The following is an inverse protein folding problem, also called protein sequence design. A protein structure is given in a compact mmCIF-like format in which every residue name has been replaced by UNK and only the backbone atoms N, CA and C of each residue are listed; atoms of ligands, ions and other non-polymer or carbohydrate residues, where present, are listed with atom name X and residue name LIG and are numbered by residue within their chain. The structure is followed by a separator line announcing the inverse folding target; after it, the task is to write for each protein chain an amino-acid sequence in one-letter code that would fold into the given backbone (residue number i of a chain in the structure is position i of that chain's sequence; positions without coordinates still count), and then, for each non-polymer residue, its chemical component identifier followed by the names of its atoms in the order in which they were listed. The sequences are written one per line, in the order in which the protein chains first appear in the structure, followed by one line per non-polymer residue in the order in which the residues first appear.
data_IF_055715638408
#
_entry.id   IF_055715638408
#
_cell.length_a   1.000
_cell.length_b   1.000
_cell.length_c   1.000
_cell.angle_alpha   90.00
_cell.angle_beta   90.00
_cell.angle_gamma   90.00
#
_symmetry.space_group_name_H-M   'P 1'
#
loop_
_entity.id
_entity.type
_entity.pdbx_description
1 polymer ?
#
# COMPACT_ATOMS: atom_id res chain seq x y z
N UNK A 1 20.11 -4.18 -6.52
CA UNK A 1 19.39 -3.15 -6.02
C UNK A 1 21.25 -2.34 -6.09
N UNK A 2 20.39 -1.11 -6.42
CA UNK A 2 21.82 -0.12 -6.62
C UNK A 2 21.27 1.48 -6.18
N UNK A 3 21.74 1.79 -5.23
CA UNK A 3 21.46 2.76 -4.95
C UNK A 3 22.22 4.02 -5.72
N UNK A 4 21.10 4.76 -6.75
CA UNK A 4 21.12 5.91 -7.26
C UNK A 4 21.29 7.49 -6.79
N UNK A 5 20.44 7.57 -5.64
CA UNK A 5 20.62 9.01 -4.84
C UNK A 5 20.42 8.76 -3.46
N UNK A 6 20.93 9.67 -2.47
CA UNK A 6 20.80 9.52 -0.99
C UNK A 6 19.58 10.82 -0.70
N UNK A 7 19.05 10.82 0.50
CA UNK A 7 18.66 12.14 0.62
C UNK A 7 18.22 12.71 2.35
N UNK A 8 19.66 13.46 2.66
CA UNK A 8 19.37 13.57 4.32
C UNK A 8 20.21 15.15 4.43
N UNK A 9 19.02 16.05 5.31
CA UNK A 9 19.11 17.49 5.43
C UNK A 9 20.12 17.21 6.20
N UNK A 10 21.07 16.33 7.20
CA UNK A 10 22.13 16.73 7.77
C UNK A 10 23.39 15.97 7.27
N UNK A 11 23.96 17.11 7.16
CA UNK A 11 25.23 16.90 5.94
C UNK A 11 26.26 15.88 6.28
N UNK A 12 26.45 16.01 7.61
CA UNK A 12 27.27 14.75 8.09
C UNK A 12 26.53 13.40 8.23
N UNK A 13 25.14 12.89 8.07
CA UNK A 13 25.01 11.94 7.80
C UNK A 13 24.70 11.29 6.41
N UNK A 14 24.50 12.15 5.58
CA UNK A 14 24.47 12.45 4.05
C UNK A 14 25.90 11.93 4.02
N UNK A 15 27.24 12.36 4.16
CA UNK A 15 28.53 12.07 4.00
C UNK A 15 28.73 10.82 4.19
N UNK A 16 28.25 10.48 5.72
CA UNK A 16 28.91 8.96 5.80
C UNK A 16 27.70 8.07 5.62
N UNK A 17 26.50 7.88 5.33
CA UNK A 17 25.54 6.92 4.53
C UNK A 17 26.08 7.16 3.24
N UNK A 18 26.30 8.12 2.72
CA UNK A 18 26.83 7.88 1.28
C UNK A 18 28.32 7.34 0.85
N UNK A 19 29.09 7.70 1.60
CA UNK A 19 30.09 7.12 1.78
C UNK A 19 30.15 5.45 1.87
N UNK A 20 29.20 4.92 2.83
CA UNK A 20 29.26 3.60 3.29
C UNK A 20 28.07 3.09 1.82
N UNK A 21 27.39 3.45 1.59
CA UNK A 21 26.81 3.65 0.01
C UNK A 21 27.75 3.41 -1.07
N UNK A 22 29.08 3.89 -1.27
CA UNK A 22 29.55 4.33 -2.02
C UNK A 22 29.28 5.08 -3.24
N UNK A 23 27.67 6.05 -2.71
CA UNK A 23 27.41 6.78 -3.73
C UNK A 23 28.16 8.08 -3.82
N UNK A 24 28.81 8.54 -5.15
CA UNK A 24 29.62 9.79 -5.27
C UNK A 24 28.44 10.77 -4.77
N UNK A 25 29.48 12.38 -5.21
CA UNK A 25 28.58 13.39 -4.47
C UNK A 25 27.00 14.04 -5.26
N UNK A 26 27.68 13.62 -6.40
CA UNK A 26 25.74 14.08 -7.29
C UNK A 26 24.92 13.45 -6.76
N UNK A 27 25.32 12.03 -6.28
CA UNK A 27 23.69 11.10 -5.69
C UNK A 27 23.62 11.42 -4.21
N UNK A 28 24.30 12.17 -4.41
CA UNK A 28 23.62 12.56 -2.30
C UNK A 28 23.08 14.43 -2.46
N UNK A 29 22.18 14.20 -2.01
CA UNK A 29 21.17 15.57 -1.89
C UNK A 29 20.53 15.81 -0.37
N UNK A 30 20.35 17.24 0.01
CA UNK A 30 20.23 17.69 0.91
C UNK A 30 18.61 18.29 0.68
N UNK A 31 17.76 18.05 -0.39
CA UNK A 31 16.53 17.93 -0.75
C UNK A 31 16.19 16.64 -1.60
N UNK A 32 14.77 16.60 -1.03
CA UNK A 32 14.00 15.20 -1.91
C UNK A 32 13.73 15.97 -3.43
N UNK A 33 13.27 17.25 -3.62
CA UNK A 33 12.84 17.41 -4.69
C UNK A 33 13.67 17.84 -6.14
N UNK A 34 15.21 18.25 -5.28
CA UNK A 34 16.32 18.47 -6.36
C UNK A 34 16.79 16.92 -6.61
N UNK A 35 16.48 15.98 -5.90
CA UNK A 35 17.05 14.51 -6.20
C UNK A 35 16.16 13.76 -6.92
N UNK A 36 14.80 14.10 -6.65
CA UNK A 36 14.14 13.41 -7.60
C UNK A 36 13.95 14.04 -8.86
N UNK A 37 14.48 14.97 -9.32
CA UNK A 37 14.32 15.84 -10.64
C UNK A 37 15.62 15.16 -11.01
N UNK A 38 16.60 15.10 -10.54
CA UNK A 38 18.49 14.60 -10.92
C UNK A 38 18.34 13.32 -11.37
N UNK A 39 17.85 12.41 -10.36
CA UNK A 39 18.04 10.96 -10.68
C UNK A 39 16.65 10.37 -11.18
N UNK A 40 16.96 9.45 -12.19
CA UNK A 40 15.92 8.32 -12.17
C UNK A 40 16.75 7.37 -11.45
N UNK A 41 15.16 6.73 -10.60
CA UNK A 41 15.13 5.68 -9.88
C UNK A 41 13.71 4.74 -9.68
N UNK A 42 13.63 3.30 -9.65
CA UNK A 42 12.73 2.31 -9.76
C UNK A 42 11.26 2.71 -8.38
N UNK A 43 12.05 2.74 -7.06
CA UNK A 43 11.22 3.16 -5.96
C UNK A 43 12.41 3.96 -5.50
N UNK A 44 11.69 4.76 -4.17
CA UNK A 44 12.37 5.65 -3.04
C UNK A 44 11.78 5.32 -1.58
N UNK A 45 13.03 4.63 -1.00
CA UNK A 45 12.43 4.20 0.10
C UNK A 45 12.65 5.36 1.22
N UNK A 46 11.26 6.05 1.91
CA UNK A 46 11.55 6.89 2.80
C UNK A 46 11.68 6.71 4.55
N UNK A 47 13.00 6.71 4.65
CA UNK A 47 13.08 5.90 6.64
C UNK A 47 13.59 7.11 7.58
N UNK A 48 12.23 7.96 7.09
CA UNK A 48 12.23 9.66 8.13
C UNK A 48 11.75 9.69 9.09
N UNK A 49 12.22 10.44 10.09
CA UNK A 49 11.67 10.98 11.33
C UNK A 49 9.95 11.58 11.13
N UNK A 50 8.87 11.22 11.40
CA UNK A 50 7.99 11.59 11.37
C UNK A 50 7.44 13.41 11.05
N UNK A 51 8.37 13.94 11.76
CA UNK A 51 8.57 15.61 11.78
C UNK A 51 8.61 16.04 9.60
N UNK A 52 10.02 15.02 8.95
CA UNK A 52 10.75 14.93 8.14
C UNK A 52 9.76 14.38 7.04
N UNK A 53 8.53 13.48 7.51
CA UNK A 53 8.49 12.11 6.73
C UNK A 53 7.26 12.67 5.52
N UNK A 54 6.40 14.39 5.92
CA UNK A 54 5.37 14.78 5.18
C UNK A 54 5.85 15.15 3.62
N UNK A 55 7.02 16.08 3.66
CA UNK A 55 7.89 16.52 3.08
C UNK A 55 8.64 15.42 2.06
N UNK A 56 8.87 14.36 2.64
CA UNK A 56 9.40 13.22 1.73
C UNK A 56 7.93 12.66 0.77
N UNK A 57 7.10 12.73 1.35
CA UNK A 57 5.83 11.66 0.87
C UNK A 57 4.88 12.65 0.01
N UNK A 58 5.12 14.08 -0.18
CA UNK A 58 4.21 15.30 -0.65
C UNK A 58 4.06 14.56 -2.10
N UNK A 59 5.18 14.20 -3.04
CA UNK A 59 4.94 13.44 -4.23
C UNK A 59 3.97 12.24 -4.37
N UNK A 60 3.69 11.88 -3.06
CA UNK A 60 3.07 10.17 -2.95
C UNK A 60 1.73 10.34 -3.32
N UNK A 61 0.93 11.21 -4.07
CA UNK A 61 -0.71 10.92 -4.17
C UNK A 61 -1.07 10.40 -5.52
N UNK A 62 -2.09 9.42 -5.35
CA UNK A 62 -2.30 8.46 -6.81
C UNK A 62 -4.12 8.56 -6.29
N UNK A 63 -4.52 8.80 -7.53
CA UNK A 63 -6.24 8.81 -7.53
C UNK A 63 -5.94 7.38 -8.54
N UNK A 64 -6.72 6.03 -8.47
CA UNK A 64 -6.89 4.87 -9.57
C UNK A 64 -8.40 4.56 -9.51
N UNK A 65 -9.03 4.06 -10.69
CA UNK A 65 -10.13 3.81 -11.00
C UNK A 65 -9.71 2.14 -11.88
N UNK A 66 -10.33 1.58 -10.98
CA UNK A 66 -9.96 -0.11 -11.68
C UNK A 66 -11.32 -0.65 -11.49
N UNK A 67 -11.37 -1.60 -12.73
CA UNK A 67 -12.54 -2.57 -13.34
C UNK A 67 -11.90 -4.00 -12.60
N UNK A 68 -13.46 -4.22 -11.54
CA UNK A 68 -12.62 -5.84 -10.70
C UNK A 68 -13.20 -7.13 -11.64
N UNK A 69 -12.48 -7.99 -11.57
CA UNK A 69 -13.01 -9.07 -12.47
C UNK A 69 -14.54 -9.75 -11.93
N UNK A 70 -15.34 -8.83 -11.32
CA UNK A 70 -16.24 -9.49 -10.86
C UNK A 70 -17.42 -8.70 -11.56
N UNK A 71 -16.69 -7.31 -12.42
CA UNK A 71 -17.58 -6.40 -13.27
C UNK A 71 -17.70 -5.40 -12.40
N UNK A 72 -17.26 -5.13 -11.04
CA UNK A 72 -17.67 -3.90 -10.11
C UNK A 72 -16.42 -3.14 -10.80
N UNK A 73 -17.26 -1.28 -10.31
CA UNK A 73 -15.99 -0.52 -10.42
C UNK A 73 -15.42 0.21 -8.39
N UNK A 74 -13.96 -0.01 -8.75
CA UNK A 74 -13.35 1.03 -7.63
C UNK A 74 -13.02 1.90 -8.08
N UNK A 75 -12.84 2.94 -6.99
CA UNK A 75 -12.16 4.13 -6.99
C UNK A 75 -10.77 4.08 -5.41
N UNK A 76 -9.64 3.83 -5.96
CA UNK A 76 -8.94 4.21 -4.83
C UNK A 76 -8.11 5.59 -4.71
N UNK A 77 -8.12 6.31 -4.12
CA UNK A 77 -7.60 7.63 -3.47
C UNK A 77 -6.43 7.29 -2.50
N UNK A 78 -5.16 7.24 -2.66
CA UNK A 78 -3.76 7.72 -1.63
C UNK A 78 -3.10 8.86 -1.99
N UNK A 79 -3.19 10.11 -0.78
CA UNK A 79 -3.70 11.03 -0.59
C UNK A 79 -2.77 11.74 0.67
N UNK A 80 -1.49 12.14 0.56
CA UNK A 80 -0.72 12.54 1.62
C UNK A 80 -0.81 13.82 2.21
N UNK A 81 -1.37 14.92 1.12
CA UNK A 81 -0.77 16.27 0.53
C UNK A 81 -2.25 17.39 0.76
N UNK A 82 -3.15 16.40 1.21
CA UNK A 82 -4.55 17.07 0.66
C UNK A 82 -4.85 18.19 1.68
N UNK A 83 -4.99 19.56 1.84
CA UNK A 83 -5.55 20.73 2.80
C UNK A 83 -6.71 20.50 3.37
N UNK A 84 -7.32 19.55 2.98
CA UNK A 84 -8.89 19.21 3.67
C UNK A 84 -8.83 17.98 4.37
N UNK A 85 -10.24 17.97 4.31
CA UNK A 85 -10.80 17.20 5.12
C UNK A 85 -10.06 15.39 4.45
N UNK A 86 -9.31 14.98 4.89
CA UNK A 86 -8.30 13.60 5.00
C UNK A 86 -8.54 12.14 6.13
N UNK A 87 -8.72 11.39 5.32
CA UNK A 87 -9.02 10.43 6.24
C UNK A 87 -7.52 9.70 6.33
N UNK A 88 -6.79 10.23 7.30
CA UNK A 88 -5.80 9.64 7.70
C UNK A 88 -5.23 7.81 8.17
N UNK A 89 -3.99 7.53 8.54
CA UNK A 89 -4.03 6.37 8.43
C UNK A 89 -4.62 5.81 10.07
N UNK A 90 -5.29 4.48 9.97
CA UNK A 90 -6.16 3.88 10.45
C UNK A 90 -7.45 4.73 11.08
N UNK A 91 -7.72 5.12 10.13
CA UNK A 91 -9.50 6.42 9.62
C UNK A 91 -9.38 6.13 8.68
N UNK A 92 -9.43 5.15 7.62
CA UNK A 92 -9.73 5.27 5.78
C UNK A 92 -10.88 5.24 5.71
N UNK A 93 -11.23 5.85 4.57
CA UNK A 93 -13.20 6.04 4.28
C UNK A 93 -13.39 5.03 2.97
N UNK A 94 -13.81 3.98 3.57
CA UNK A 94 -14.70 2.95 2.67
C UNK A 94 -15.91 3.45 2.21
N UNK A 95 -16.13 3.12 0.97
CA UNK A 95 -17.68 2.61 0.97
C UNK A 95 -17.59 1.65 -0.31
N UNK A 96 -19.05 0.97 -0.35
CA UNK A 96 -19.34 0.01 -1.12
C UNK A 96 -20.98 0.15 -1.51
N UNK A 97 -21.10 0.60 -2.72
CA UNK A 97 -22.21 0.69 -3.07
C UNK A 97 -22.73 -0.58 -4.13
N UNK A 98 -24.48 -0.73 -3.59
CA UNK A 98 -24.59 -2.10 -4.33
C UNK A 98 -26.21 -2.19 -4.53
N UNK A 99 -26.77 -2.24 -4.78
CA UNK A 99 -28.54 -2.82 -5.58
C UNK A 99 -29.79 -2.13 -4.61
N UNK A 100 -29.26 -2.44 -2.99
CA UNK A 100 -30.08 -2.21 -2.01
C UNK A 100 -29.55 -0.86 -1.35
N UNK A 101 -28.96 0.13 -1.27
CA UNK A 101 -28.16 1.16 -0.66
C UNK A 101 -26.29 0.66 -0.66
N UNK A 102 -25.53 1.82 0.41
CA UNK A 102 -24.86 1.63 0.46
C UNK A 102 -23.92 1.33 1.93
N UNK A 103 -22.74 0.48 2.02
CA UNK A 103 -22.53 0.21 3.00
C UNK A 103 -20.95 1.48 3.01
N UNK A 104 -20.82 2.16 4.53
CA UNK A 104 -19.70 3.37 4.48
C UNK A 104 -18.97 3.07 6.21
N UNK A 105 -17.68 3.32 5.75
CA UNK A 105 -16.68 3.43 7.16
C UNK A 105 -16.03 4.61 6.96
N UNK A 106 -16.87 5.45 8.17
CA UNK A 106 -15.84 6.59 8.15
C UNK A 106 -14.52 6.53 9.30
N UNK A 107 -13.69 7.53 9.68
CA UNK A 107 -13.13 7.58 10.62
C UNK A 107 -13.22 7.39 11.94
N UNK A 108 -14.66 7.31 12.01
CA UNK A 108 -15.24 7.23 13.69
C UNK A 108 -15.22 5.46 13.86
N UNK A 109 -14.88 4.76 12.80
CA UNK A 109 -14.33 3.29 12.98
C UNK A 109 -16.36 2.72 13.00
N UNK A 110 -17.13 3.70 12.87
CA UNK A 110 -18.81 2.77 12.39
C UNK A 110 -19.12 2.80 11.32
N UNK A 111 -19.49 1.58 11.14
CA UNK A 111 -19.58 0.84 9.69
C UNK A 111 -21.09 1.53 9.55
N UNK A 112 -21.64 2.45 8.49
CA UNK A 112 -22.76 2.65 8.35
C UNK A 112 -23.69 2.35 7.36
N UNK A 113 -24.83 1.59 7.07
CA UNK A 113 -26.24 1.43 6.04
C UNK A 113 -26.74 2.21 5.88
N UNK A 114 -26.52 3.12 4.30
CA UNK A 114 -27.82 4.08 3.78
C UNK A 114 -28.36 3.22 2.78
N UNK A 115 -29.41 3.17 2.98
CA UNK A 115 -30.83 3.12 2.49
C UNK A 115 -31.65 3.70 1.95
N UNK A 116 -32.32 3.19 1.11
CA UNK A 116 -33.80 3.72 1.14
C UNK A 116 -34.83 2.96 1.68
N UNK A 117 -35.89 3.74 1.97
CA UNK A 117 -37.17 2.90 2.49
C UNK A 117 -37.82 3.04 1.45
N UNK A 118 -39.34 1.98 2.05
CA UNK A 118 -40.33 1.38 0.37
C UNK A 118 -41.16 2.62 0.12
N UNK A 119 -40.45 4.19 0.89
CA UNK A 119 -41.80 5.48 0.60
C UNK A 119 -40.19 6.27 -0.42
N UNK A 120 -39.06 5.68 -0.54
CA UNK A 120 -37.92 6.49 -1.18
C UNK A 120 -37.04 7.22 -0.08
N UNK A 121 -37.28 7.49 0.96
CA UNK A 121 -36.94 8.11 1.81
C UNK A 121 -35.27 7.73 2.49
N UNK A 122 -34.24 8.76 2.19
CA UNK A 122 -32.70 8.33 2.83
C UNK A 122 -33.00 7.69 4.20
N UNK A 123 -32.48 6.35 4.61
CA UNK A 123 -32.09 5.55 5.96
C UNK A 123 -30.66 5.41 5.81
N UNK A 124 -30.10 5.66 7.64
CA UNK A 124 -29.32 5.55 7.69
C UNK A 124 -29.00 4.47 9.11
N UNK A 125 -28.13 3.54 9.26
CA UNK A 125 -28.45 2.85 10.75
C UNK A 125 -27.13 2.26 10.55
N UNK A 126 -26.59 2.10 11.77
CA UNK A 126 -25.28 1.88 12.47
C UNK A 126 -24.97 0.27 12.78
N UNK A 127 -23.94 -0.44 11.96
CA UNK A 127 -23.57 -1.66 12.48
C UNK A 127 -22.57 -1.74 13.98
N UNK A 128 -23.18 -2.82 14.66
CA UNK A 128 -22.32 -2.90 15.64
C UNK A 128 -20.70 -3.37 15.65
N UNK A 129 -20.24 -3.05 15.93
CA UNK A 129 -19.02 -3.47 15.49
C UNK A 129 -18.73 -5.13 15.97
N UNK A 130 -17.83 -5.78 15.33
CA UNK A 130 -17.75 -7.45 16.25
C UNK A 130 -16.66 -7.46 16.92
N UNK A 131 -16.86 -8.09 17.89
CA UNK A 131 -16.32 -8.10 19.05
C UNK A 131 -14.82 -9.18 18.35
N UNK A 132 -13.40 -8.81 18.55
CA UNK A 132 -12.42 -9.50 17.78
C UNK A 132 -11.62 -9.69 19.13
N UNK A 133 -11.09 -10.84 19.17
CA UNK A 133 -9.49 -11.22 19.55
C UNK A 133 -8.50 -10.80 19.90
N UNK A 134 -8.33 -10.47 18.61
CA UNK A 134 -7.19 -9.53 18.21
C UNK A 134 -7.23 -8.83 17.13
N UNK A 135 -6.27 -7.34 17.29
CA UNK A 135 -6.51 -6.76 15.98
C UNK A 135 -5.48 -6.20 15.25
N UNK A 136 -5.14 -5.69 14.30
CA UNK A 136 -4.13 -4.59 13.51
C UNK A 136 -2.77 -6.09 13.60
N UNK A 137 -1.62 -5.81 14.00
CA UNK A 137 -0.21 -6.74 14.28
C UNK A 137 -0.86 -7.89 14.86
N UNK A 138 -1.34 -7.73 16.09
CA UNK A 138 -1.60 -8.68 17.26
C UNK A 138 -2.53 -9.87 16.31
N UNK A 139 -3.42 -9.56 15.58
CA UNK A 139 -4.49 -10.37 14.69
C UNK A 139 -3.75 -11.14 13.48
N UNK A 140 -2.72 -10.38 12.76
CA UNK A 140 -1.57 -10.79 11.75
C UNK A 140 -0.62 -11.96 12.61
N UNK A 141 -0.49 -11.79 13.77
CA UNK A 141 0.84 -12.35 14.53
C UNK A 141 0.20 -13.85 14.53
N UNK A 142 -1.16 -13.81 15.50
CA UNK A 142 -2.18 -14.94 15.86
C UNK A 142 -2.30 -15.77 14.18
N UNK A 143 -3.08 -15.02 13.45
CA UNK A 143 -3.18 -15.81 12.35
C UNK A 143 -1.86 -16.95 11.36
N UNK A 144 -0.96 -16.16 12.09
CA UNK A 144 0.33 -16.65 11.07
C UNK A 144 0.78 -17.53 12.54
N UNK A 145 0.77 -17.68 13.91
CA UNK A 145 1.08 -18.95 14.46
C UNK A 145 -0.49 -19.93 14.15
N UNK A 146 -1.74 -19.60 14.26
CA UNK A 146 -2.34 -20.64 13.94
C UNK A 146 -1.90 -21.53 12.67
N UNK A 147 -1.61 -20.70 11.83
CA UNK A 147 -1.68 -22.08 10.42
C UNK A 147 -0.32 -22.84 10.65
N UNK A 148 1.11 -22.02 11.26
CA UNK A 148 2.04 -23.13 11.62
C UNK A 148 1.41 -24.23 12.75
N UNK A 149 0.45 -24.17 13.31
CA UNK A 149 -0.37 -25.24 14.13
C UNK A 149 -1.49 -26.12 13.08
N UNK A 150 -1.37 -25.61 12.25
CA UNK A 150 -2.11 -26.73 10.95
C UNK A 150 -3.21 -25.67 10.78
N UNK A 151 -3.36 -24.67 11.38
CA UNK A 151 -5.04 -23.67 10.80
C UNK A 151 -4.70 -23.33 9.53
N UNK A 152 -5.77 -22.81 9.20
CA UNK A 152 -6.40 -22.21 7.46
C UNK A 152 -5.08 -21.48 7.50
N UNK A 153 -4.58 -20.85 6.09
CA UNK A 153 -3.34 -20.03 5.56
C UNK A 153 -4.36 -19.01 5.85
N UNK A 154 -3.18 -17.88 6.59
CA UNK A 154 -3.76 -16.18 6.40
C UNK A 154 -4.28 -15.88 5.22
N UNK A 155 -5.02 -14.84 5.61
CA UNK A 155 -6.18 -14.21 4.47
C UNK A 155 -4.93 -13.40 3.44
N UNK A 156 -3.89 -13.01 3.91
CA UNK A 156 -2.67 -11.91 3.34
C UNK A 156 -1.47 -13.12 2.88
N UNK A 157 -1.93 -14.33 2.76
CA UNK A 157 -0.58 -15.24 1.85
C UNK A 157 0.34 -14.26 0.89
N UNK A 158 1.38 -15.06 0.41
CA UNK A 158 2.20 -14.49 -0.24
C UNK A 158 1.54 -14.45 -1.72
N UNK A 159 0.99 -15.43 -2.04
CA UNK A 159 -0.32 -15.81 -3.58
C UNK A 159 -1.23 -14.88 -3.31
N UNK A 160 -2.04 -15.12 -2.51
CA UNK A 160 -3.27 -13.57 -1.92
C UNK A 160 -2.78 -12.33 -2.42
N UNK A 161 -1.30 -12.02 -1.61
CA UNK A 161 -0.52 -10.45 -1.54
C UNK A 161 -0.23 -9.82 -3.19
N UNK A 162 0.02 -11.24 -3.88
CA UNK A 162 0.81 -10.89 -5.32
C UNK A 162 -0.23 -10.36 -5.96
N UNK A 163 -1.26 -9.92 -5.89
CA UNK A 163 -2.62 -9.52 -6.23
C UNK A 163 -2.64 -7.84 -5.78
N UNK A 164 -1.91 -7.54 -4.98
CA UNK A 164 -2.19 -5.92 -4.52
C UNK A 164 -0.59 -5.61 -4.59
N UNK A 165 -0.02 -6.45 -4.85
CA UNK A 165 1.44 -6.34 -5.51
C UNK A 165 1.64 -5.77 -7.00
N UNK A 166 0.64 -6.37 -8.08
CA UNK A 166 0.45 -6.29 -8.97
C UNK A 166 -0.34 -4.82 -9.34
N UNK A 167 -1.03 -4.67 -8.31
CA UNK A 167 -2.01 -3.47 -8.63
C UNK A 167 -1.18 -2.50 -8.30
N UNK A 168 -0.37 -2.36 -7.55
CA UNK A 168 0.74 -1.52 -7.24
C UNK A 168 1.31 -0.99 -8.74
N UNK A 169 2.22 -1.80 -9.16
CA UNK A 169 3.31 -1.85 -10.66
C UNK A 169 2.27 -1.86 -11.28
N UNK A 170 1.14 -1.82 -11.66
CA UNK A 170 0.46 -1.79 -12.62
C UNK A 170 -0.34 -0.45 -12.57
N UNK A 171 -0.81 0.38 -11.04
CA UNK A 171 -1.06 1.95 -11.21
C UNK A 171 0.28 2.83 -11.46
N UNK A 172 1.36 2.27 -11.17
CA UNK A 172 2.88 2.79 -11.50
C UNK A 172 2.95 3.19 -13.67
N UNK A 173 3.00 1.88 -13.68
CA UNK A 173 3.04 1.53 -15.22
C UNK A 173 1.56 2.55 -16.05
N UNK A 174 0.58 2.61 -15.56
CA UNK A 174 -0.62 3.38 -15.87
C UNK A 174 -0.35 4.65 -15.89
N UNK A 175 -0.03 5.18 -14.75
CA UNK A 175 0.47 6.54 -14.37
C UNK A 175 1.61 7.10 -15.97
N UNK A 176 2.50 6.16 -16.06
CA UNK A 176 3.77 6.49 -16.66
C UNK A 176 3.50 6.39 -18.45
N UNK A 177 2.90 5.54 -18.35
CA UNK A 177 2.24 5.28 -20.25
C UNK A 177 1.21 6.09 -20.48
N UNK A 178 0.11 6.50 -19.52
CA UNK A 178 -1.15 7.13 -19.63
C UNK A 178 -2.41 6.33 -20.37
N UNK A 179 -2.23 4.66 -20.09
CA UNK A 179 -3.43 3.49 -20.74
C UNK A 179 -3.71 2.85 -19.20
N UNK A 180 -4.67 2.21 -19.64
CA UNK A 180 -5.02 0.96 -18.82
C UNK A 180 -4.44 0.04 -19.06
N UNK A 181 -3.81 -0.79 -17.55
CA UNK A 181 -2.91 -2.02 -17.52
C UNK A 181 -3.84 -2.80 -17.57
N UNK A 182 -3.91 -4.39 -18.01
CA UNK A 182 -4.15 -5.08 -17.06
C UNK A 182 -3.61 -5.16 -16.07
N UNK A 183 -3.73 -5.84 -14.55
CA UNK A 183 -3.41 -6.38 -13.84
C UNK A 183 -2.87 -7.73 -13.19
N UNK A 184 -3.59 -8.65 -14.34
CA UNK A 184 -3.78 -10.24 -14.27
C UNK A 184 -2.95 -10.67 -15.17
N UNK A 185 -2.00 -9.53 -16.14
CA UNK A 185 -0.76 -9.67 -16.86
C UNK A 185 0.43 -9.39 -16.09
N UNK A 186 0.29 -8.28 -15.28
CA UNK A 186 1.44 -8.32 -14.34
C UNK A 186 1.36 -8.84 -13.22
N UNK A 187 0.37 -10.06 -12.95
CA UNK A 187 0.39 -11.04 -12.16
C UNK A 187 1.69 -12.25 -12.30
N UNK A 188 1.14 -12.67 -13.80
CA UNK A 188 2.17 -13.56 -14.72
C UNK A 188 3.11 -12.87 -14.39
N UNK A 189 3.51 -12.12 -14.59
CA UNK A 189 5.27 -11.49 -14.90
C UNK A 189 5.67 -11.42 -13.67
N UNK A 190 5.27 -10.97 -12.55
CA UNK A 190 5.71 -10.80 -11.13
C UNK A 190 6.17 -12.41 -11.03
N UNK A 191 4.92 -12.98 -10.98
CA UNK A 191 5.22 -14.70 -10.93
C UNK A 191 6.10 -15.38 -11.68
N UNK A 192 6.53 -15.18 -12.72
CA UNK A 192 7.30 -15.84 -13.53
C UNK A 192 8.53 -15.36 -13.35
N UNK A 193 9.07 -14.22 -12.54
CA UNK A 193 10.03 -13.65 -12.28
C UNK A 193 10.84 -14.58 -10.59
N UNK A 194 9.76 -15.14 -10.09
CA UNK A 194 10.06 -16.03 -8.81
C UNK A 194 10.82 -17.36 -9.23
N UNK A 195 10.12 -18.11 -10.07
CA UNK A 195 10.58 -19.25 -10.65
C UNK A 195 11.85 -19.42 -11.62
N UNK A 196 12.42 -18.28 -11.87
CA UNK A 196 13.94 -18.09 -12.06
C UNK A 196 14.62 -18.60 -11.15
N UNK A 197 14.55 -18.21 -9.66
CA UNK A 197 15.18 -18.35 -8.52
C UNK A 197 14.69 -19.60 -7.65
N UNK A 198 15.17 -21.00 -8.19
CA UNK A 198 15.22 -22.17 -7.71
C UNK A 198 16.17 -22.07 -6.39
N UNK A 199 16.12 -21.25 -5.52
CA UNK A 199 16.86 -20.89 -4.10
C UNK A 199 15.82 -20.69 -3.33
N UNK A 200 14.82 -21.81 -3.23
CA UNK A 200 13.76 -21.09 -2.23
C UNK A 200 14.13 -21.53 -0.81
N UNK A 201 14.32 -20.08 0.08
CA UNK A 201 14.67 -20.01 1.20
C UNK A 201 14.13 -21.40 1.98
N UNK A 202 14.06 -21.77 2.35
CA UNK A 202 13.30 -22.89 3.25
C UNK A 202 13.58 -22.96 5.37
N UNK A 203 12.23 -22.33 6.16
CA UNK A 203 12.55 -21.82 7.26
C UNK A 203 13.65 -22.83 8.08
N UNK A 204 12.61 -24.17 8.05
CA UNK A 204 12.93 -25.41 8.61
C UNK A 204 14.38 -25.81 8.26
N UNK A 205 15.21 -25.53 7.63
CA UNK A 205 16.49 -25.81 7.33
C UNK A 205 17.47 -25.41 7.86
N UNK A 206 16.70 -24.14 9.22
CA UNK A 206 17.95 -23.67 10.15
C UNK A 206 17.48 -23.42 11.07
N UNK A 207 16.63 -24.11 11.42
CA UNK A 207 15.55 -24.01 12.88
C UNK A 207 16.45 -26.10 13.53
N UNK A 208 16.95 -25.70 14.70
CA UNK A 208 17.76 -26.62 15.42
C UNK A 208 17.00 -27.73 15.72
#
# INVERSE_FOLDING_TARGET
MEFVGLVDVNPAVLGEAGDWLGLPEHGRFDDVGEALAAVEADFCCIVTPPVFHRYAVELACALLVMSMTNGAFASYEGNYLAAGKTHSWHGEYYRVECEGGAAVLDRDHVVRIEERSAAGTPQTREVPAVDVTWEGHQAIAAQFLDWLDGGPAPVTSLEDNLQATAMLFGAIQAAETGMTVDVQEVVGEIAGMGESREDAWNPRDELP
#
